data_IF_620556961378
#
_entry.id   IF_620556961378
#
_cell.length_a   1.000
_cell.length_b   1.000
_cell.length_c   1.000
_cell.angle_alpha   90.00
_cell.angle_beta   90.00
_cell.angle_gamma   90.00
#
_symmetry.space_group_name_H-M   'P 1'
#
loop_
_entity.id
_entity.type
_entity.pdbx_description
1 polymer ?
#
# COMPACT_ATOMS: atom_id res chain seq x y z
N UNK A 1 15.72 -38.55 20.99
CA UNK A 1 14.25 -38.10 20.42
C UNK A 1 14.35 -36.31 21.03
N UNK A 2 14.23 -36.48 22.79
CA UNK A 2 14.57 -35.35 23.21
C UNK A 2 15.13 -34.26 22.59
N UNK A 3 16.68 -34.44 22.32
CA UNK A 3 17.74 -33.31 21.74
C UNK A 3 16.99 -33.05 20.54
N UNK A 4 16.61 -33.80 20.13
CA UNK A 4 15.81 -32.76 18.47
C UNK A 4 15.09 -32.02 18.66
N UNK A 5 14.02 -32.48 19.29
CA UNK A 5 12.69 -31.82 19.93
C UNK A 5 13.08 -30.21 20.41
N UNK A 6 13.84 -30.50 21.15
CA UNK A 6 15.00 -28.81 22.01
C UNK A 6 15.50 -28.40 20.55
N UNK A 7 15.88 -28.49 20.13
CA UNK A 7 17.13 -28.13 19.34
C UNK A 7 15.88 -27.56 18.01
N UNK A 8 15.04 -27.60 17.66
CA UNK A 8 13.82 -27.43 16.39
C UNK A 8 13.28 -26.30 17.66
N UNK A 9 12.94 -26.92 18.53
CA UNK A 9 11.39 -25.50 19.14
C UNK A 9 12.67 -24.57 19.70
N UNK A 10 13.86 -24.60 20.26
CA UNK A 10 14.42 -23.10 19.98
C UNK A 10 14.89 -22.49 18.78
N UNK A 11 15.13 -23.25 17.50
CA UNK A 11 15.33 -22.69 16.56
C UNK A 11 13.57 -21.88 15.98
N UNK A 12 12.58 -22.40 16.57
CA UNK A 12 11.21 -21.84 15.97
C UNK A 12 11.02 -21.02 17.02
N UNK A 13 11.36 -20.71 18.18
CA UNK A 13 11.78 -19.23 18.89
C UNK A 13 12.64 -18.25 18.87
N UNK A 14 13.47 -18.59 18.09
CA UNK A 14 14.56 -17.74 17.23
C UNK A 14 13.93 -17.17 16.32
N UNK A 15 13.12 -17.99 15.83
CA UNK A 15 12.41 -17.74 14.17
C UNK A 15 11.25 -16.29 15.12
N UNK A 16 10.63 -17.14 16.04
CA UNK A 16 9.50 -15.92 16.40
C UNK A 16 10.15 -14.89 16.76
N UNK A 17 11.33 -15.10 17.36
CA UNK A 17 11.75 -13.22 18.38
C UNK A 17 13.01 -12.71 16.74
N UNK A 18 13.05 -13.21 15.67
CA UNK A 18 13.68 -12.50 14.73
C UNK A 18 12.83 -11.44 14.18
N UNK A 19 13.27 -10.26 14.58
CA UNK A 19 11.86 -9.37 13.88
C UNK A 19 12.57 -9.14 12.46
N UNK A 20 13.94 -9.26 11.88
CA UNK A 20 14.76 -9.24 10.83
C UNK A 20 14.26 -10.15 9.77
N UNK A 21 13.63 -10.87 9.74
CA UNK A 21 13.89 -12.03 8.68
C UNK A 21 11.93 -12.77 8.53
N UNK A 22 11.31 -12.57 9.56
CA UNK A 22 9.82 -13.71 9.30
C UNK A 22 8.54 -13.02 9.29
N UNK A 23 8.80 -11.36 9.23
CA UNK A 23 7.56 -10.55 8.78
C UNK A 23 7.51 -9.86 7.46
N UNK A 24 8.44 -11.10 6.60
CA UNK A 24 8.69 -10.71 5.17
C UNK A 24 8.81 -10.77 4.06
N UNK A 25 6.76 -11.70 4.14
CA UNK A 25 6.86 -11.81 2.38
C UNK A 25 5.38 -11.44 2.58
N UNK A 26 4.41 -11.71 3.65
CA UNK A 26 3.17 -11.49 3.47
C UNK A 26 2.81 -10.00 3.89
N UNK A 27 3.39 -9.00 4.64
CA UNK A 27 3.59 -7.65 4.72
C UNK A 27 3.96 -7.29 3.84
N UNK A 28 4.85 -7.80 2.97
CA UNK A 28 5.44 -7.17 2.02
C UNK A 28 4.65 -6.99 0.67
N UNK A 29 3.78 -8.48 0.69
CA UNK A 29 2.66 -8.47 -0.61
C UNK A 29 1.56 -7.57 0.18
N UNK A 30 1.31 -7.51 1.28
CA UNK A 30 0.13 -6.87 1.40
C UNK A 30 0.84 -5.18 1.31
N UNK A 31 2.07 -4.84 1.29
CA UNK A 31 2.52 -3.32 1.21
C UNK A 31 2.29 -3.19 -0.44
N UNK A 32 2.86 -3.99 -1.13
CA UNK A 32 2.30 -3.60 -2.84
C UNK A 32 1.34 -3.70 -3.28
N UNK A 33 0.03 -4.57 -2.74
CA UNK A 33 -1.34 -4.62 -3.32
C UNK A 33 -2.00 -3.49 -2.19
N UNK A 34 -1.63 -2.78 -1.35
CA UNK A 34 -2.26 -1.43 -1.07
C UNK A 34 -1.06 -0.17 -1.78
N UNK A 35 -0.02 -0.33 -2.12
CA UNK A 35 0.30 0.46 -3.02
C UNK A 35 -0.35 0.69 -4.49
N UNK A 36 -0.42 -0.72 -4.76
CA UNK A 36 -1.15 -0.91 -6.29
C UNK A 36 -2.41 -0.23 -6.31
N UNK A 37 -3.31 -0.66 -4.95
CA UNK A 37 -4.99 -0.32 -4.93
C UNK A 37 -4.61 1.76 -5.17
N UNK A 38 -3.75 2.21 -4.06
CA UNK A 38 -3.42 3.44 -4.08
C UNK A 38 -3.45 4.26 -5.12
N UNK A 39 -2.29 3.65 -5.86
CA UNK A 39 -1.70 4.18 -7.34
C UNK A 39 -2.73 4.22 -8.07
N UNK A 40 -3.38 2.96 -8.52
CA UNK A 40 -4.70 2.67 -9.07
C UNK A 40 -5.84 3.74 -9.11
N UNK A 41 -6.23 4.64 -7.95
CA UNK A 41 -7.08 5.35 -7.56
C UNK A 41 -6.19 7.09 -7.41
N UNK A 42 -5.20 6.85 -7.56
CA UNK A 42 -4.69 8.41 -7.30
C UNK A 42 -3.88 8.85 -8.07
N UNK A 43 -3.25 7.18 -9.05
CA UNK A 43 -2.15 8.04 -10.44
C UNK A 43 -0.77 7.69 -10.34
N UNK A 44 0.01 7.25 -10.68
CA UNK A 44 1.61 7.85 -10.69
C UNK A 44 1.70 8.83 -10.73
N UNK A 45 1.46 10.08 -9.65
CA UNK A 45 1.20 11.28 -10.49
C UNK A 45 -0.03 12.06 -10.27
N UNK A 46 -0.25 13.38 -10.54
CA UNK A 46 -1.44 14.19 -10.75
C UNK A 46 -2.54 13.96 -11.57
N UNK A 47 -1.99 12.74 -12.47
CA UNK A 47 -3.28 11.84 -13.85
C UNK A 47 -4.29 10.88 -12.67
N UNK A 48 -4.28 10.70 -11.54
CA UNK A 48 -5.47 9.94 -10.87
C UNK A 48 -6.71 10.30 -11.12
N UNK A 49 -7.33 9.16 -11.26
CA UNK A 49 -9.39 9.53 -11.57
C UNK A 49 -9.78 10.69 -10.36
N UNK A 50 -9.01 10.38 -9.17
CA UNK A 50 -9.34 11.46 -8.16
C UNK A 50 -9.09 12.90 -8.84
N UNK A 51 -8.08 13.19 -9.30
CA UNK A 51 -6.95 14.34 -9.83
C UNK A 51 -8.26 14.60 -11.13
N UNK A 52 -8.68 13.90 -11.37
CA UNK A 52 -8.96 14.51 -12.95
C UNK A 52 -10.13 14.38 -12.74
N UNK A 53 -11.07 13.89 -12.13
CA UNK A 53 -12.61 13.96 -11.89
C UNK A 53 -12.18 15.87 -10.97
N UNK A 54 -11.43 16.08 -9.93
CA UNK A 54 -11.02 17.03 -9.56
C UNK A 54 -10.75 18.42 -10.41
N UNK A 55 -10.17 18.08 -11.17
CA UNK A 55 -9.31 19.49 -12.09
C UNK A 55 -10.97 19.10 -13.24
N UNK A 56 -11.44 18.44 -13.12
CA UNK A 56 -12.37 18.70 -14.53
C UNK A 56 -13.69 19.13 -13.27
N UNK A 57 -14.16 19.24 -12.48
CA UNK A 57 -14.94 19.65 -11.26
C UNK A 57 -14.62 21.25 -11.18
N UNK A 58 -13.05 22.09 -11.08
CA UNK A 58 -13.26 22.99 -11.28
C UNK A 58 -12.90 23.65 -12.30
N UNK A 59 -13.10 22.72 -13.42
CA UNK A 59 -13.02 23.58 -15.15
C UNK A 59 -14.34 24.14 -14.88
N UNK A 60 -15.13 23.25 -15.11
CA UNK A 60 -16.60 23.14 -14.92
C UNK A 60 -17.39 24.71 -14.16
N UNK A 61 -16.71 24.86 -12.71
CA UNK A 61 -17.34 25.71 -12.09
C UNK A 61 -16.59 27.07 -12.51
N UNK A 62 -15.21 27.06 -12.79
CA UNK A 62 -14.61 28.41 -14.12
C UNK A 62 -15.24 28.81 -14.97
N UNK A 63 -15.33 27.71 -16.04
CA UNK A 63 -16.18 27.88 -17.17
C UNK A 63 -17.42 28.77 -16.71
N UNK A 64 -18.62 27.90 -15.18
CA UNK A 64 -19.89 28.80 -15.42
C UNK A 64 -19.20 30.16 -14.90
N UNK A 65 -18.71 30.33 -14.05
CA UNK A 65 -18.19 31.54 -13.66
C UNK A 65 -18.24 32.67 -14.95
N UNK A 66 -17.23 32.37 -16.00
CA UNK A 66 -16.61 33.01 -16.84
C UNK A 66 -18.19 33.69 -18.09
N UNK A 67 -19.05 32.56 -18.03
CA UNK A 67 -19.98 32.38 -18.72
C UNK A 67 -21.15 33.31 -17.88
N UNK A 68 -20.96 33.79 -16.56
CA UNK A 68 -21.77 34.76 -15.98
C UNK A 68 -21.23 36.04 -16.19
N UNK A 69 -20.07 37.18 -16.01
CA UNK A 69 -19.21 37.88 -16.48
C UNK A 69 -19.32 38.18 -17.68
#
# INVERSE_FOLDING_TARGET
MLKYYVKTTDALKRLRTDQDGVVSFEYIIVAVCIIGAVSAVFGVGAGGAIGQSLTAGITAITNAFTAAV
#
